data_IF_336116524850
#
_entry.id   IF_336116524850
#
_cell.length_a   1.000
_cell.length_b   1.000
_cell.length_c   1.000
_cell.angle_alpha   90.00
_cell.angle_beta   90.00
_cell.angle_gamma   90.00
#
_symmetry.space_group_name_H-M   'P 1'
#
loop_
_entity.id
_entity.type
_entity.pdbx_description
1 polymer ?
#
# COMPACT_ATOMS: atom_id res chain seq x y z
N UNK A 1 -1.63 -20.12 3.94
CA UNK A 1 -3.22 -20.03 3.95
C UNK A 1 -3.94 -20.00 5.56
N UNK A 2 -4.93 -18.76 5.18
CA UNK A 2 -5.13 -18.64 6.27
C UNK A 2 -6.73 -19.31 6.75
N UNK A 3 -6.60 -20.76 7.21
CA UNK A 3 -7.80 -21.43 7.43
C UNK A 3 -8.94 -21.16 8.14
N UNK A 4 -8.53 -20.26 8.79
CA UNK A 4 -9.88 -20.01 10.36
C UNK A 4 -10.52 -18.84 9.65
N UNK A 5 -9.55 -17.70 9.16
CA UNK A 5 -10.40 -16.85 8.70
C UNK A 5 -11.10 -16.49 7.07
N UNK A 6 -10.79 -17.75 6.33
CA UNK A 6 -11.44 -17.79 5.29
C UNK A 6 -13.13 -18.45 5.64
N UNK A 7 -13.02 -19.17 6.64
CA UNK A 7 -14.44 -19.69 7.43
C UNK A 7 -15.31 -18.03 7.94
N UNK A 8 -14.41 -17.76 8.83
CA UNK A 8 -15.22 -16.88 9.78
C UNK A 8 -15.43 -15.25 9.48
N UNK A 9 -14.50 -14.82 8.66
CA UNK A 9 -14.48 -13.21 7.85
C UNK A 9 -15.56 -12.88 7.24
N UNK A 10 -15.97 -14.03 6.52
CA UNK A 10 -17.37 -13.83 5.39
C UNK A 10 -18.90 -13.68 6.17
N UNK A 11 -18.40 -14.38 7.53
CA UNK A 11 -19.85 -14.60 7.99
C UNK A 11 -20.04 -12.48 8.85
N UNK A 12 -19.06 -12.26 8.94
CA UNK A 12 -19.48 -10.58 9.23
C UNK A 12 -18.91 -9.54 8.37
N UNK A 13 -18.90 -10.35 6.85
CA UNK A 13 -19.27 -8.99 5.92
C UNK A 13 -17.62 -8.66 5.51
N UNK A 14 -16.40 -9.16 5.91
CA UNK A 14 -14.86 -9.39 6.04
C UNK A 14 -14.91 -10.72 4.63
N UNK A 15 -13.59 -10.36 3.66
CA UNK A 15 -13.30 -11.50 3.06
C UNK A 15 -12.51 -12.50 3.82
N UNK A 16 -12.52 -13.79 3.25
CA UNK A 16 -11.97 -14.66 3.61
C UNK A 16 -9.97 -14.47 3.95
N UNK A 17 -9.78 -13.55 3.61
CA UNK A 17 -8.54 -13.25 2.97
C UNK A 17 -7.52 -12.53 3.80
N UNK A 18 -6.07 -12.42 3.81
CA UNK A 18 -5.56 -11.27 4.42
C UNK A 18 -6.46 -10.08 4.43
N UNK A 19 -6.45 -9.54 3.20
CA UNK A 19 -6.85 -8.22 3.15
C UNK A 19 -8.11 -8.18 4.41
N UNK A 20 -9.37 -9.52 4.22
CA UNK A 20 -10.86 -8.93 5.28
C UNK A 20 -10.03 -9.29 6.58
N UNK A 21 -8.91 -9.38 7.08
CA UNK A 21 -8.67 -9.93 8.27
C UNK A 21 -7.77 -8.17 8.90
N UNK A 22 -7.50 -7.47 7.65
CA UNK A 22 -6.86 -5.43 7.38
C UNK A 22 -7.84 -5.10 7.59
N UNK A 23 -9.02 -5.31 7.07
CA UNK A 23 -10.46 -4.64 6.57
C UNK A 23 -11.22 -4.49 8.26
N UNK A 24 -11.44 -5.93 8.30
CA UNK A 24 -11.83 -6.07 9.88
C UNK A 24 -11.18 -5.12 11.10
N UNK A 25 -9.82 -5.18 11.05
CA UNK A 25 -8.97 -4.40 11.76
C UNK A 25 -9.04 -2.96 11.49
N UNK A 26 -9.34 -2.12 10.18
CA UNK A 26 -9.15 -1.28 10.51
C UNK A 26 -10.91 -0.74 10.72
N UNK A 27 -12.00 -1.35 10.77
CA UNK A 27 -13.20 -1.01 10.68
C UNK A 27 -13.55 -0.84 12.29
N UNK A 28 -12.15 -1.55 13.32
CA UNK A 28 -12.67 -1.75 14.38
C UNK A 28 -12.11 0.12 14.82
N UNK A 29 -11.16 0.72 14.10
CA UNK A 29 -10.31 1.90 14.63
C UNK A 29 -10.80 2.71 15.25
N UNK A 30 -12.25 2.98 15.30
CA UNK A 30 -13.11 3.92 16.47
C UNK A 30 -12.94 3.81 17.56
N UNK A 31 -12.93 2.50 17.40
CA UNK A 31 -13.00 1.51 18.93
C UNK A 31 -11.62 1.22 19.86
N UNK A 32 -10.74 1.38 19.27
CA UNK A 32 -9.64 0.98 19.98
C UNK A 32 -9.78 2.19 21.16
N UNK A 33 -9.78 2.58 21.41
CA UNK A 33 -9.73 3.62 22.67
C UNK A 33 -10.82 3.19 23.74
N UNK A 34 -11.40 2.30 23.34
CA UNK A 34 -12.29 1.65 24.61
C UNK A 34 -11.14 0.28 25.33
N UNK A 35 -11.24 0.22 26.46
CA UNK A 35 -10.77 -0.72 27.25
C UNK A 35 -10.75 -1.60 26.76
N UNK A 36 -12.00 -2.47 27.17
CA UNK A 36 -12.74 -3.43 26.70
C UNK A 36 -12.71 -3.90 25.97
N UNK A 37 -12.62 -3.08 24.57
CA UNK A 37 -12.21 -3.37 23.26
C UNK A 37 -10.49 -3.73 22.85
N UNK A 38 -9.74 -3.39 23.24
CA UNK A 38 -8.66 -3.19 23.53
C UNK A 38 -7.95 -4.86 23.98
N UNK A 39 -8.31 -4.86 24.95
CA UNK A 39 -8.43 -6.27 25.93
C UNK A 39 -9.01 -7.81 24.80
N UNK A 40 -10.27 -7.46 23.99
CA UNK A 40 -10.47 -8.53 22.90
C UNK A 40 -9.66 -8.79 22.13
N UNK A 41 -9.39 -7.38 21.33
CA UNK A 41 -8.45 -7.70 20.37
C UNK A 41 -7.11 -7.69 20.56
N UNK A 42 -6.88 -7.85 21.58
CA UNK A 42 -5.61 -8.82 22.03
C UNK A 42 -5.14 -10.33 22.14
N UNK A 43 -6.61 -10.45 22.30
CA UNK A 43 -6.91 -12.25 23.14
C UNK A 43 -6.88 -12.83 21.52
N UNK A 44 -8.09 -12.41 20.44
CA UNK A 44 -8.02 -12.22 19.06
C UNK A 44 -7.11 -12.49 18.25
N UNK A 45 -5.60 -11.29 18.46
CA UNK A 45 -4.61 -11.45 17.96
C UNK A 45 -3.71 -12.98 18.67
N UNK A 46 -3.67 -12.76 19.57
CA UNK A 46 -3.03 -13.93 20.08
C UNK A 46 -3.58 -15.07 19.65
N UNK A 47 -4.92 -15.57 19.58
CA UNK A 47 -5.47 -16.75 19.15
C UNK A 47 -5.36 -16.88 17.62
N UNK A 48 -5.48 -16.11 16.73
CA UNK A 48 -5.14 -16.03 15.36
C UNK A 48 -3.81 -15.94 14.65
N UNK A 49 -2.75 -15.85 16.18
CA UNK A 49 -1.21 -15.52 16.04
C UNK A 49 -0.65 -14.67 14.62
N UNK A 50 -1.36 -13.41 15.61
CA UNK A 50 -1.39 -12.17 14.63
C UNK A 50 -0.30 -11.33 15.89
N UNK A 51 0.61 -11.05 15.06
CA UNK A 51 1.51 -9.79 16.18
C UNK A 51 1.72 -8.68 15.98
N UNK A 52 -0.27 -7.79 15.73
CA UNK A 52 -0.19 -7.32 15.38
C UNK A 52 -0.91 -6.37 16.57
N UNK A 53 -0.69 -5.52 17.40
CA UNK A 53 -1.61 -4.87 18.48
C UNK A 53 -2.60 -3.94 18.11
N UNK A 54 -3.91 -4.19 18.31
CA UNK A 54 -5.08 -3.24 18.39
C UNK A 54 -4.50 -1.58 18.02
N UNK A 55 -3.45 -1.38 18.49
CA UNK A 55 -2.96 0.50 18.17
C UNK A 55 -2.64 0.74 16.45
N UNK A 56 -2.10 -0.31 16.15
CA UNK A 56 -1.64 -0.40 14.41
C UNK A 56 -2.81 -0.65 13.59
N UNK A 57 -4.17 -0.94 13.96
CA UNK A 57 -5.75 -0.81 13.32
C UNK A 57 -5.86 0.39 12.91
N UNK A 58 -5.51 1.80 13.75
CA UNK A 58 -5.97 2.84 13.60
C UNK A 58 -5.04 3.29 12.24
N UNK A 59 -3.59 3.38 12.51
CA UNK A 59 -2.56 3.46 11.85
C UNK A 59 -2.67 3.05 10.18
N UNK A 60 -3.21 1.81 10.34
CA UNK A 60 -3.66 1.34 8.78
C UNK A 60 -4.83 1.87 8.12
N UNK A 61 -5.84 2.08 9.37
CA UNK A 61 -7.12 2.94 8.19
C UNK A 61 -6.97 4.33 7.70
N UNK A 62 -5.76 5.04 8.91
CA UNK A 62 -5.31 6.00 8.46
C UNK A 62 -4.51 6.40 7.29
N UNK A 63 -3.52 5.30 7.12
CA UNK A 63 -3.05 5.31 5.82
C UNK A 63 -3.21 5.23 4.55
N UNK A 64 -4.75 4.05 4.40
CA UNK A 64 -5.04 3.69 3.32
C UNK A 64 -5.78 5.09 3.32
N UNK A 65 -6.70 5.60 3.74
CA UNK A 65 -6.77 7.01 3.68
C UNK A 65 -6.29 8.07 3.06
N UNK A 66 -4.88 8.49 3.64
CA UNK A 66 -3.83 8.99 3.08
C UNK A 66 -3.60 9.05 1.77
N UNK A 67 -3.20 7.84 1.89
CA UNK A 67 -2.62 7.10 0.50
C UNK A 67 -3.43 7.39 -0.76
N UNK A 68 -5.15 7.71 -0.61
CA UNK A 68 -6.30 7.63 -1.40
C UNK A 68 -6.25 9.49 -1.54
N UNK A 69 -6.05 10.16 -0.49
CA UNK A 69 -5.98 12.04 -0.74
C UNK A 69 -4.55 12.46 -1.05
N UNK A 70 -3.50 11.61 -1.28
CA UNK A 70 -2.21 12.00 -2.27
C UNK A 70 -2.09 11.49 -3.31
N UNK A 71 -2.80 10.24 -3.79
CA UNK A 71 -2.78 10.01 -4.94
C UNK A 71 -4.11 11.37 -5.54
N UNK A 72 -5.25 11.66 -5.33
CA UNK A 72 -6.00 12.78 -5.55
C UNK A 72 -5.16 14.04 -5.78
N UNK A 73 -4.71 14.78 -4.81
CA UNK A 73 -3.88 15.83 -4.56
C UNK A 73 -2.81 15.69 -6.10
N UNK A 74 -2.05 14.87 -6.44
CA UNK A 74 -0.88 14.74 -7.43
C UNK A 74 -1.54 14.80 -8.61
N UNK A 75 -2.82 14.30 -8.77
CA UNK A 75 -4.12 14.44 -10.12
C UNK A 75 -4.19 15.53 -9.76
N UNK A 76 -4.69 16.34 -9.45
CA UNK A 76 -5.11 18.11 -9.49
C UNK A 76 -3.50 19.04 -9.85
N UNK A 77 -2.20 18.91 -8.79
CA UNK A 77 -0.79 19.53 -9.28
C UNK A 77 -0.25 19.05 -11.01
N UNK A 78 -0.59 18.01 -11.53
CA UNK A 78 0.03 17.42 -12.62
C UNK A 78 -1.27 18.24 -13.96
N UNK A 79 -2.55 18.42 -13.17
CA UNK A 79 -3.53 19.51 -13.96
C UNK A 79 -3.51 20.28 -14.10
N UNK A 80 -2.91 21.23 -12.95
CA UNK A 80 -3.16 22.82 -12.88
C UNK A 80 -1.39 22.93 -13.74
N UNK A 81 -0.31 22.09 -13.76
CA UNK A 81 1.17 22.26 -14.20
C UNK A 81 0.54 21.95 -16.05
N UNK A 82 -0.36 21.37 -16.18
CA UNK A 82 -0.67 21.38 -17.94
C UNK A 82 -1.53 22.54 -18.02
N UNK A 83 -2.51 23.47 -17.08
CA UNK A 83 -3.57 24.53 -17.22
C UNK A 83 -2.44 25.48 -17.82
N UNK A 84 -1.34 25.49 -17.18
CA UNK A 84 -0.24 26.99 -17.48
C UNK A 84 0.19 26.82 -18.30
N UNK A 85 0.40 25.81 -19.43
CA UNK A 85 1.22 25.47 -20.77
C UNK A 85 0.02 25.78 -22.35
N UNK A 86 -1.41 26.61 -21.36
CA UNK A 86 -1.99 27.01 -22.58
C UNK A 86 -2.75 26.46 -23.43
N UNK A 87 -4.10 26.18 -22.50
CA UNK A 87 -5.16 25.69 -23.39
C UNK A 87 -6.27 26.16 -23.15
N UNK A 88 -7.49 27.02 -23.57
CA UNK A 88 -8.75 27.43 -23.10
C UNK A 88 -9.46 27.53 -22.12
N UNK A 89 -9.87 28.52 -21.56
CA UNK A 89 -10.72 27.95 -20.55
C UNK A 89 -12.13 27.88 -20.54
N UNK A 90 -12.88 28.13 -21.57
CA UNK A 90 -13.89 27.94 -22.42
C UNK A 90 -14.09 26.32 -22.60
N UNK A 91 -13.04 25.29 -22.07
CA UNK A 91 -13.68 23.68 -22.40
C UNK A 91 -13.42 23.48 -21.12
N UNK A 92 -13.33 24.15 -19.90
CA UNK A 92 -14.00 23.83 -18.44
C UNK A 92 -14.95 23.72 -17.74
N UNK A 93 -16.38 24.48 -18.36
CA UNK A 93 -17.40 24.64 -18.09
C UNK A 93 -18.17 23.01 -18.27
N UNK A 94 -17.60 22.60 -19.67
CA UNK A 94 -18.16 21.27 -20.08
C UNK A 94 -17.67 19.75 -19.52
N UNK A 95 -16.53 19.96 -18.30
CA UNK A 95 -15.65 19.02 -17.75
C UNK A 95 -16.61 18.05 -16.96
N UNK A 96 -17.85 17.80 -16.70
CA UNK A 96 -18.55 17.10 -15.52
C UNK A 96 -18.19 15.42 -16.34
N UNK A 97 -17.45 15.11 -17.13
CA UNK A 97 -17.42 13.52 -17.65
C UNK A 97 -15.98 13.54 -18.10
N UNK A 98 -14.97 13.80 -17.79
CA UNK A 98 -13.32 14.01 -18.33
C UNK A 98 -12.45 12.99 -17.31
N UNK A 99 -12.18 11.61 -17.56
CA UNK A 99 -11.23 11.36 -16.30
C UNK A 99 -10.29 12.60 -16.04
N UNK A 100 -10.13 12.40 -14.94
CA UNK A 100 -8.49 13.32 -14.13
C UNK A 100 -7.56 12.55 -14.37
N UNK A 101 -6.82 13.37 -15.49
CA UNK A 101 -5.70 12.74 -16.11
C UNK A 101 -4.67 12.05 -15.02
N UNK A 102 -3.96 10.90 -15.03
CA UNK A 102 -2.60 10.73 -14.13
C UNK A 102 -2.80 9.81 -12.81
N UNK A 103 -4.48 9.99 -12.77
CA UNK A 103 -5.23 8.95 -11.30
C UNK A 103 -5.93 7.85 -11.83
N UNK A 104 -5.46 6.79 -11.89
CA UNK A 104 -6.62 5.27 -11.50
C UNK A 104 -8.01 5.53 -11.54
N UNK A 105 -8.69 4.89 -12.43
CA UNK A 105 -10.15 5.57 -12.19
C UNK A 105 -11.01 4.72 -10.84
N UNK A 106 -11.82 4.91 -10.22
CA UNK A 106 -12.25 5.38 -8.65
C UNK A 106 -12.93 3.62 -9.53
N UNK A 107 -13.03 3.17 -8.72
CA UNK A 107 -13.76 1.74 -8.87
C UNK A 107 -13.66 0.83 -10.16
N UNK A 108 -12.49 1.09 -10.73
CA UNK A 108 -11.63 0.47 -11.97
C UNK A 108 -11.44 -1.01 -11.16
N UNK A 109 -11.17 -2.41 -11.04
CA UNK A 109 -10.18 -3.20 -10.99
C UNK A 109 -8.72 -2.90 -11.58
N UNK A 110 -7.71 -4.00 -11.11
CA UNK A 110 -6.38 -3.27 -11.50
C UNK A 110 -6.02 -3.88 -12.86
N UNK A 111 -5.05 -3.55 -14.35
CA UNK A 111 -4.87 -4.56 -14.54
C UNK A 111 -4.16 -5.63 -14.24
N UNK A 112 -3.58 -5.84 -13.78
CA UNK A 112 -2.63 -6.79 -13.16
C UNK A 112 -3.08 -7.70 -12.21
N UNK A 113 -2.19 -8.37 -11.31
CA UNK A 113 -2.01 -8.24 -9.80
C UNK A 113 -0.67 -8.04 -9.32
N UNK A 114 -0.54 -7.63 -8.50
CA UNK A 114 0.97 -6.95 -7.98
C UNK A 114 1.08 -8.20 -6.95
N UNK A 115 2.73 -8.57 -6.69
CA UNK A 115 2.89 -9.06 -5.72
C UNK A 115 4.19 -8.00 -4.92
N UNK A 116 4.62 -8.36 -3.76
CA UNK A 116 5.99 -7.67 -3.08
C UNK A 116 6.64 -8.74 -2.52
N UNK A 117 7.99 -8.74 -2.43
CA UNK A 117 8.89 -9.42 -2.30
C UNK A 117 9.99 -8.94 -1.56
N UNK A 118 10.42 -9.40 -0.45
CA UNK A 118 11.17 -8.40 0.33
C UNK A 118 12.32 -9.27 1.23
N UNK A 119 12.92 -8.90 2.18
CA UNK A 119 13.80 -9.75 2.92
C UNK A 119 13.22 -10.61 3.92
N UNK A 120 12.31 -9.66 4.82
CA UNK A 120 11.13 -10.82 5.60
C UNK A 120 10.49 -12.18 5.22
N UNK A 121 10.52 -12.22 3.42
CA UNK A 121 9.98 -13.34 3.43
C UNK A 121 11.21 -13.95 2.31
N UNK A 122 12.55 -13.64 2.23
CA UNK A 122 13.09 -14.42 1.30
C UNK A 122 13.20 -13.96 0.26
N UNK A 123 12.72 -13.06 -0.32
CA UNK A 123 11.94 -12.86 -1.61
C UNK A 123 11.03 -13.50 -2.40
N UNK A 124 10.54 -14.58 -1.17
CA UNK A 124 8.91 -15.43 -2.15
C UNK A 124 8.07 -14.06 -2.34
N UNK A 125 7.39 -14.15 -3.68
CA UNK A 125 6.30 -13.66 -4.08
C UNK A 125 5.00 -13.39 -3.23
N UNK A 126 4.23 -12.27 -2.58
CA UNK A 126 3.41 -12.88 -1.24
C UNK A 126 2.45 -11.44 -2.22
N UNK A 127 0.94 -11.94 -2.65
CA UNK A 127 0.25 -10.98 -3.06
C UNK A 127 -0.30 -9.95 -2.60
N UNK A 128 0.00 -8.69 -3.30
CA UNK A 128 -1.28 -7.34 -2.46
C UNK A 128 -2.17 -7.38 -2.63
N UNK A 129 -3.01 -6.56 -2.01
CA UNK A 129 -4.49 -6.38 -1.83
C UNK A 129 -4.82 -5.24 -2.52
N UNK A 130 -5.78 -5.13 -3.12
CA UNK A 130 -6.18 -4.10 -3.86
C UNK A 130 -7.94 -3.54 -2.99
N UNK A 131 -7.47 -2.07 -2.57
CA UNK A 131 -7.91 -1.23 -1.96
C UNK A 131 -8.43 0.10 -2.35
N UNK A 132 -9.62 0.20 -2.78
CA UNK A 132 -9.81 1.73 -3.19
C UNK A 132 -9.26 2.61 -3.93
N UNK A 133 -8.29 1.60 -5.01
CA UNK A 133 -7.62 2.26 -5.92
C UNK A 133 -5.63 2.40 -5.63
N UNK A 134 -5.54 1.70 -4.50
CA UNK A 134 -4.40 1.29 -4.23
C UNK A 134 -3.73 -0.62 -4.21
N UNK A 135 -2.53 -0.63 -4.49
CA UNK A 135 -2.48 -1.99 -3.64
C UNK A 135 -1.46 -1.61 -2.34
N UNK A 136 -2.18 -2.45 -1.97
CA UNK A 136 -1.71 -2.52 -0.30
C UNK A 136 -1.39 -3.65 0.32
N UNK A 137 -0.28 -3.84 1.54
CA UNK A 137 0.59 -4.74 1.49
C UNK A 137 1.00 -4.34 3.43
N UNK A 138 0.73 -4.77 4.35
CA UNK A 138 1.49 -4.69 5.62
C UNK A 138 1.79 -5.88 6.14
N UNK A 139 3.53 -5.45 6.40
CA UNK A 139 3.92 -6.21 6.68
C UNK A 139 5.25 -5.55 8.20
N UNK A 140 5.74 -6.85 9.05
CA UNK A 140 6.59 -6.18 10.33
C UNK A 140 8.15 -6.38 9.80
N UNK A 141 8.80 -5.55 10.56
CA UNK A 141 9.97 -4.88 10.18
C UNK A 141 10.75 -6.33 11.19
N UNK A 142 11.97 -6.97 10.25
CA UNK A 142 12.78 -7.89 10.49
C UNK A 142 13.56 -7.21 12.14
N UNK A 143 14.22 -8.14 12.62
CA UNK A 143 15.19 -7.67 13.90
C UNK A 143 16.68 -7.40 13.51
N UNK A 144 16.61 -6.61 12.11
CA UNK A 144 17.69 -5.38 11.87
C UNK A 144 17.02 -4.37 12.11
N UNK A 145 15.93 -4.39 12.18
CA UNK A 145 14.88 -2.01 12.64
C UNK A 145 15.33 -1.97 11.10
N UNK A 146 14.96 -2.77 10.25
CA UNK A 146 14.94 -2.16 8.38
C UNK A 146 14.59 -3.37 7.57
N UNK A 147 13.91 -3.25 6.03
CA UNK A 147 13.45 -4.35 5.17
C UNK A 147 13.31 -3.68 3.72
N UNK A 148 14.46 -4.55 3.00
CA UNK A 148 14.47 -3.99 1.85
C UNK A 148 13.36 -4.76 0.62
N UNK A 149 12.67 -4.23 -0.19
CA UNK A 149 11.85 -5.06 -1.46
C UNK A 149 11.68 -4.61 -2.82
N UNK A 150 11.55 -5.73 -3.20
CA UNK A 150 10.70 -5.09 -5.05
C UNK A 150 9.79 -5.71 -5.08
N UNK A 151 8.66 -5.02 -6.43
CA UNK A 151 7.40 -5.25 -6.78
C UNK A 151 7.53 -6.26 -7.97
N UNK A 152 6.49 -7.01 -8.20
CA UNK A 152 6.31 -7.95 -9.18
C UNK A 152 4.72 -8.19 -9.78
N UNK A 153 5.03 -8.03 -11.00
CA UNK A 153 3.72 -7.73 -11.90
C UNK A 153 3.76 -8.88 -12.43
N UNK A 154 2.01 -9.83 -11.97
CA UNK A 154 1.88 -10.94 -12.02
C UNK A 154 2.54 -12.28 -11.56
N UNK A 155 3.43 -11.61 -10.22
CA UNK A 155 4.28 -12.47 -9.44
C UNK A 155 5.89 -12.79 -10.37
N UNK A 156 5.17 -12.18 -10.99
CA UNK A 156 6.99 -13.03 -12.38
C UNK A 156 8.24 -11.67 -12.01
N UNK A 157 9.17 -12.48 -11.90
CA UNK A 157 10.88 -12.08 -11.71
C UNK A 157 11.15 -11.51 -13.11
N UNK A 158 10.63 -12.00 -14.24
CA UNK A 158 10.41 -11.31 -16.05
C UNK A 158 10.28 -10.21 -15.82
N UNK A 159 9.30 -9.61 -14.65
CA UNK A 159 8.33 -8.10 -14.56
C UNK A 159 8.24 -7.17 -13.62
N UNK A 160 9.88 -7.19 -12.96
CA UNK A 160 9.92 -6.42 -11.81
C UNK A 160 9.88 -5.11 -11.64
N UNK A 161 9.36 -4.46 -10.64
CA UNK A 161 8.68 -2.99 -10.97
C UNK A 161 9.97 -2.67 -9.29
N UNK A 162 10.66 -1.47 -9.79
CA UNK A 162 11.73 -1.16 -9.00
C UNK A 162 12.37 0.27 -9.21
N UNK A 163 13.13 0.95 -7.89
CA UNK A 163 13.19 2.10 -7.79
C UNK A 163 14.52 2.52 -9.16
N UNK A 164 14.78 3.68 -9.86
CA UNK A 164 15.63 3.60 -10.36
C UNK A 164 17.22 3.80 -9.74
N UNK A 165 17.38 4.02 -8.49
CA UNK A 165 18.26 3.42 -7.81
C UNK A 165 18.06 3.05 -6.26
N UNK A 166 19.68 1.98 -6.03
CA UNK A 166 19.30 1.30 -5.05
C UNK A 166 19.10 1.53 -3.64
N UNK A 167 18.74 0.54 -2.96
CA UNK A 167 18.41 1.03 -1.27
C UNK A 167 17.38 2.59 -1.35
N UNK A 168 16.38 2.74 -2.30
CA UNK A 168 15.73 3.94 -2.17
C UNK A 168 14.72 4.08 -0.78
N UNK A 169 14.91 4.92 -0.15
CA UNK A 169 13.80 5.48 0.96
C UNK A 169 13.10 6.31 0.85
N UNK A 170 12.01 6.27 1.69
CA UNK A 170 11.03 7.34 1.26
C UNK A 170 11.19 9.18 0.69
N UNK A 171 12.60 8.99 1.71
CA UNK A 171 12.82 10.99 1.39
C UNK A 171 13.58 11.01 -0.12
N UNK A 172 14.31 9.64 -0.70
CA UNK A 172 14.91 10.01 -1.56
C UNK A 172 14.34 10.22 -3.08
N UNK A 173 15.07 10.56 -4.00
CA UNK A 173 14.43 11.21 -5.14
C UNK A 173 14.72 9.76 -6.45
N UNK A 174 14.22 9.22 -6.77
CA UNK A 174 13.67 8.31 -7.40
C UNK A 174 12.79 8.55 -8.18
N UNK A 175 12.71 7.55 -9.50
CA UNK A 175 11.34 7.38 -10.52
C UNK A 175 11.34 5.41 -10.39
N UNK A 176 9.87 5.37 -10.65
CA UNK A 176 9.51 3.66 -10.78
C UNK A 176 10.02 3.18 -11.73
N UNK A 177 10.72 2.02 -12.00
CA UNK A 177 11.29 1.70 -13.05
C UNK A 177 10.71 0.30 -13.62
N UNK A 178 10.86 -0.48 -14.70
CA UNK A 178 9.97 -2.06 -15.02
C UNK A 178 8.76 -1.58 -15.34
N UNK A 179 7.73 -2.57 -15.39
CA UNK A 179 8.07 -3.67 -15.66
C UNK A 179 9.12 -4.26 -16.46
N UNK A 180 10.44 -5.09 -15.87
CA UNK A 180 11.25 -5.89 -16.76
C UNK A 180 12.10 -6.31 -15.80
N UNK A 181 13.08 -6.94 -16.28
CA UNK A 181 14.14 -8.34 -15.97
C UNK A 181 15.47 -7.20 -15.43
N UNK A 182 15.39 -6.02 -15.49
CA UNK A 182 16.85 -5.42 -14.78
C UNK A 182 16.87 -4.27 -13.69
N UNK A 183 16.16 -5.25 -12.79
CA UNK A 183 15.55 -4.63 -11.71
C UNK A 183 17.05 -5.08 -10.69
N UNK A 184 17.69 -5.73 -11.13
CA UNK A 184 18.50 -6.48 -10.27
C UNK A 184 19.37 -5.39 -9.20
N UNK A 185 19.71 -6.07 -8.17
CA UNK A 185 19.62 -4.92 -6.75
C UNK A 185 19.34 -3.48 -7.16
N UNK A 186 17.79 -3.64 -6.88
CA UNK A 186 17.42 -2.35 -6.70
C UNK A 186 16.40 -2.50 -5.95
N UNK A 187 16.28 -1.97 -4.92
CA UNK A 187 14.97 -2.38 -3.61
C UNK A 187 14.48 -0.85 -3.20
N UNK A 188 13.47 -0.72 -2.67
CA UNK A 188 12.90 -0.05 -1.74
C UNK A 188 13.55 -0.77 -0.44
N UNK A 189 13.92 0.63 0.59
CA UNK A 189 14.30 -0.02 2.20
C UNK A 189 13.27 1.09 2.85
N UNK A 190 12.75 0.11 3.78
CA UNK A 190 12.26 0.92 4.85
C UNK A 190 13.11 0.95 5.99
N UNK A 191 12.96 1.57 6.91
CA UNK A 191 13.91 1.86 8.03
C UNK A 191 15.05 2.02 7.59
N UNK A 192 14.88 3.30 6.79
CA UNK A 192 16.48 3.70 6.13
C UNK A 192 17.13 5.30 6.85
N UNK A 193 16.10 5.69 7.11
CA UNK A 193 15.85 6.87 8.07
C UNK A 193 15.66 6.90 9.79
N UNK A 194 16.18 7.71 10.81
CA UNK A 194 15.75 7.87 11.74
C UNK A 194 14.34 8.58 12.04
N UNK A 195 13.70 9.62 10.66
CA UNK A 195 12.75 9.85 10.99
C UNK A 195 11.31 8.70 10.76
N UNK A 196 11.66 7.70 9.83
CA UNK A 196 10.49 6.26 9.99
C UNK A 196 10.60 5.77 11.29
N UNK A 197 11.74 6.05 12.16
CA UNK A 197 11.06 5.61 13.35
C UNK A 197 11.30 3.93 13.16
N UNK A 198 11.84 3.02 12.12
CA UNK A 198 11.52 1.77 12.40
C UNK A 198 12.32 0.84 13.28
N UNK A 199 11.70 0.06 14.04
CA UNK A 199 12.56 -0.87 15.06
C UNK A 199 11.98 -2.58 14.36
N UNK A 200 12.98 -3.42 15.37
CA UNK A 200 12.13 -4.51 15.26
C UNK A 200 10.38 -5.06 15.62
N UNK A 201 10.23 -5.47 14.63
CA UNK A 201 8.58 -5.68 15.57
C UNK A 201 7.71 -4.52 14.38
N UNK A 202 8.28 -3.28 14.48
CA UNK A 202 7.49 -2.26 14.01
C UNK A 202 6.88 -2.73 12.77
N UNK A 203 5.88 -2.24 12.79
CA UNK A 203 4.44 -2.33 11.49
C UNK A 203 4.16 -1.29 10.49
N UNK A 204 4.58 -1.64 9.40
CA UNK A 204 4.10 -0.71 8.19
C UNK A 204 3.47 -0.99 7.43
N UNK A 205 2.53 -0.28 6.77
CA UNK A 205 1.85 -0.39 5.34
C UNK A 205 2.78 -0.05 4.18
N UNK A 206 2.91 -1.01 3.12
CA UNK A 206 3.26 -0.30 1.44
C UNK A 206 2.04 -0.16 0.98
N UNK A 207 1.91 0.92 0.32
CA UNK A 207 0.68 1.58 -0.39
C UNK A 207 1.70 1.88 -1.79
N UNK A 208 0.85 1.24 -2.90
CA UNK A 208 1.02 1.72 -4.37
C UNK A 208 0.08 1.54 -5.17
N UNK A 209 0.52 3.04 -6.18
CA UNK A 209 -0.75 3.63 -6.57
C UNK A 209 -0.21 3.37 -8.27
N UNK A 210 -1.96 3.83 -8.95
CA UNK A 210 -1.55 3.27 -10.26
C UNK A 210 -1.58 4.32 -11.10
N UNK A 211 -1.32 5.18 -12.14
CA UNK A 211 -1.43 6.10 -13.27
C UNK A 211 -2.86 5.47 -13.85
N UNK A 212 -3.08 6.81 -14.73
CA UNK A 212 -4.59 6.97 -15.51
C UNK A 212 -4.31 5.84 -16.71
N UNK A 213 -2.67 4.68 -16.73
CA UNK A 213 -2.39 4.03 -17.91
C UNK A 213 -2.46 2.63 -17.01
N UNK A 214 -2.47 2.66 -15.82
CA UNK A 214 -2.66 1.47 -15.04
C UNK A 214 -0.76 0.70 -14.66
N UNK A 215 0.08 2.05 -15.13
CA UNK A 215 1.27 1.81 -14.55
C UNK A 215 1.67 2.10 -13.44
N UNK A 216 2.44 1.57 -12.47
CA UNK A 216 2.66 1.84 -10.59
C UNK A 216 3.19 3.39 -11.00
N UNK A 217 2.57 4.21 -10.50
CA UNK A 217 3.09 5.46 -10.49
C UNK A 217 4.14 6.13 -8.96
N UNK A 218 3.51 5.88 -7.97
CA UNK A 218 4.15 5.55 -7.01
C UNK A 218 4.12 4.48 -6.08
N UNK A 219 5.53 4.50 -5.19
CA UNK A 219 5.33 3.55 -3.80
C UNK A 219 5.74 4.29 -2.45
N UNK A 220 4.79 3.93 -1.70
CA UNK A 220 5.02 4.94 -0.60
C UNK A 220 4.61 3.56 1.01
N UNK A 221 5.07 4.01 2.60
CA UNK A 221 4.79 3.12 3.56
C UNK A 221 4.78 4.12 4.54
N UNK A 222 4.43 3.36 5.42
CA UNK A 222 3.57 4.12 6.25
C UNK A 222 3.37 3.55 7.51
N UNK A 223 4.17 3.71 8.72
CA UNK A 223 3.87 2.75 10.29
C UNK A 223 2.83 3.20 10.82
N UNK A 224 2.53 1.92 11.33
CA UNK A 224 1.23 1.90 11.84
C UNK A 224 1.23 2.52 13.46
#
# INVERSE_FOLDING_TARGET
MLEVQSLVLPKYGFEGSRAGVYKMMAAMGPYVERPEFTELAEEINSLLGLRSPPETWRGLSKACARASKEQASNGLDEMQTAYTNGKDKETYDNVKGIPQPGVWPSGKKPPFRLSIAGSWNSFMPDAMEWEDGLFVFPMEIGDDGWDCFQLLENGSWDRVIYPSIDEAGAEDKYTVCGPDDSGQNRSWQIGKTETEEATPGSHFVVCVSLDDKGTVSRVSWEKL
#
